data_IF_530168466892
#
_entry.id   IF_530168466892
#
_cell.length_a   1.000
_cell.length_b   1.000
_cell.length_c   1.000
_cell.angle_alpha   90.00
_cell.angle_beta   90.00
_cell.angle_gamma   90.00
#
_symmetry.space_group_name_H-M   'P 1'
#
loop_
_entity.id
_entity.type
_entity.pdbx_description
1 polymer ?
#
# COMPACT_ATOMS: atom_id res chain seq x y z
N UNK A 1 -8.80 6.46 -15.73
CA UNK A 1 -8.54 5.46 -16.01
C UNK A 1 -7.84 4.37 -15.29
N UNK A 2 -7.33 3.33 -15.88
CA UNK A 2 -7.51 2.04 -14.56
C UNK A 2 -6.41 2.27 -14.31
N UNK A 3 -6.19 2.85 -12.55
CA UNK A 3 -5.07 2.87 -11.47
C UNK A 3 -4.82 1.62 -10.83
N UNK A 4 -3.23 0.92 -11.71
CA UNK A 4 -2.99 -0.15 -11.26
C UNK A 4 -2.31 0.17 -10.01
N UNK A 5 -2.51 -0.52 -9.00
CA UNK A 5 -1.43 -0.53 -7.48
C UNK A 5 -1.41 -2.00 -7.17
N UNK A 6 0.44 -1.78 -7.00
CA UNK A 6 1.46 -3.49 -6.08
C UNK A 6 1.02 -3.12 -5.06
N UNK A 7 1.18 -4.19 -4.34
CA UNK A 7 0.93 -4.54 -2.99
C UNK A 7 2.34 -5.26 -2.39
N UNK A 8 3.06 -5.34 -1.77
CA UNK A 8 3.90 -6.28 -1.72
C UNK A 8 4.25 -6.58 0.11
N UNK A 9 3.46 -7.30 0.47
CA UNK A 9 3.88 -7.26 2.07
C UNK A 9 5.67 -8.24 2.29
N UNK A 10 6.42 -8.10 2.95
CA UNK A 10 6.95 -8.82 3.77
C UNK A 10 6.93 -8.78 5.45
N UNK A 11 7.11 -9.66 5.67
CA UNK A 11 7.50 -10.40 7.14
C UNK A 11 8.40 -11.65 7.26
N UNK A 12 8.43 -11.82 8.28
CA UNK A 12 9.44 -12.93 8.96
C UNK A 12 8.54 -14.27 9.83
N UNK A 13 8.28 -14.91 9.36
CA UNK A 13 7.29 -16.25 10.55
C UNK A 13 5.88 -16.01 10.26
N UNK A 14 5.56 -15.45 9.08
CA UNK A 14 4.16 -14.41 8.88
C UNK A 14 3.40 -15.75 8.27
N UNK A 15 3.62 -16.64 7.64
CA UNK A 15 3.04 -17.56 6.88
C UNK A 15 1.47 -18.17 7.27
N UNK A 16 1.97 -18.62 8.47
CA UNK A 16 0.19 -18.86 9.11
C UNK A 16 -0.51 -17.29 8.55
N UNK A 17 -0.35 -16.12 9.17
CA UNK A 17 -1.07 -14.97 9.03
C UNK A 17 -1.61 -14.79 7.60
N UNK A 18 -0.29 -15.24 6.80
CA UNK A 18 -0.92 -14.37 5.17
C UNK A 18 -1.30 -15.30 4.36
N UNK A 19 -1.30 -17.40 5.09
CA UNK A 19 -1.95 -17.78 4.44
C UNK A 19 -3.46 -17.71 3.45
N UNK A 20 -4.43 -16.95 4.98
CA UNK A 20 -5.74 -16.94 4.54
C UNK A 20 -5.87 -16.14 3.01
N UNK A 21 -4.93 -14.73 2.83
CA UNK A 21 -4.39 -13.78 2.13
C UNK A 21 -4.66 -14.04 0.05
N UNK A 22 -3.96 -15.65 0.85
CA UNK A 22 -4.02 -16.34 -0.84
C UNK A 22 -4.57 -16.84 -0.92
N UNK A 23 -5.99 -17.08 -0.61
CA UNK A 23 -6.93 -17.76 -0.92
C UNK A 23 -8.27 -16.48 -1.19
N UNK A 24 -9.21 -16.80 -2.15
CA UNK A 24 -10.35 -16.31 -2.53
C UNK A 24 -11.12 -15.76 -1.26
N UNK A 25 -12.10 -14.99 -1.10
CA UNK A 25 -12.62 -15.05 0.00
C UNK A 25 -13.46 -13.49 -0.52
N UNK A 26 -14.82 -13.61 -0.63
CA UNK A 26 -15.82 -12.88 -0.94
C UNK A 26 -16.42 -11.62 0.26
N UNK A 27 -15.45 -11.93 1.59
CA UNK A 27 -16.77 -11.38 2.54
C UNK A 27 -15.63 -10.47 2.74
N UNK A 28 -14.55 -9.85 2.19
CA UNK A 28 -13.28 -8.79 2.49
C UNK A 28 -13.97 -7.70 1.62
N UNK A 29 -13.60 -6.66 2.44
CA UNK A 29 -13.83 -5.20 1.45
C UNK A 29 -12.88 -5.16 0.12
N UNK A 30 -12.02 -5.62 0.16
CA UNK A 30 -11.23 -5.60 -0.66
C UNK A 30 -10.80 -7.13 -1.51
N UNK A 31 -10.68 -6.87 -2.88
CA UNK A 31 -10.73 -8.16 -3.77
C UNK A 31 -9.17 -8.97 -4.22
N UNK A 32 -8.93 -10.01 -4.21
CA UNK A 32 -7.99 -10.58 -4.96
C UNK A 32 -7.00 -11.47 -3.84
N UNK A 33 -6.29 -12.11 -4.32
CA UNK A 33 -5.70 -12.95 -3.76
C UNK A 33 -3.99 -12.74 -3.63
N UNK A 34 -3.12 -12.63 -2.42
CA UNK A 34 -1.98 -12.25 -2.26
C UNK A 34 -1.39 -13.86 -3.34
N UNK A 35 -0.05 -13.70 -3.77
CA UNK A 35 0.61 -14.16 -4.64
C UNK A 35 1.88 -14.61 -3.35
N UNK A 36 2.54 -15.85 -2.77
CA UNK A 36 3.69 -15.87 -2.05
C UNK A 36 4.74 -15.97 -3.28
N UNK A 37 5.93 -14.76 -2.81
CA UNK A 37 6.90 -14.55 -3.75
C UNK A 37 8.09 -15.16 -3.02
N UNK A 38 7.87 -15.06 -1.61
CA UNK A 38 8.92 -15.32 -0.77
C UNK A 38 9.45 -16.74 -1.00
N UNK A 39 11.14 -17.02 -0.37
CA UNK A 39 12.06 -18.13 -0.91
C UNK A 39 12.65 -17.91 0.74
N UNK A 40 13.16 -19.23 1.26
CA UNK A 40 14.21 -19.17 2.38
C UNK A 40 13.85 -18.52 3.80
N UNK A 41 14.85 -17.16 3.94
CA UNK A 41 14.66 -16.94 5.42
C UNK A 41 13.47 -15.79 5.89
N UNK A 42 13.07 -15.31 4.29
CA UNK A 42 12.12 -13.67 4.40
C UNK A 42 10.87 -14.43 3.70
N UNK A 43 9.75 -14.54 4.50
CA UNK A 43 8.21 -13.96 3.69
C UNK A 43 7.92 -13.04 2.75
N UNK A 44 7.54 -13.42 1.82
CA UNK A 44 7.21 -12.07 1.00
C UNK A 44 5.62 -12.65 0.15
N UNK A 45 4.68 -11.56 -0.44
CA UNK A 45 3.39 -11.80 -0.38
C UNK A 45 3.28 -10.21 -1.38
N UNK A 46 3.33 -10.50 -2.94
CA UNK A 46 2.39 -9.81 -3.77
C UNK A 46 1.04 -9.81 -4.34
N UNK A 47 0.53 -8.45 -4.53
CA UNK A 47 -1.05 -8.75 -5.39
C UNK A 47 -1.16 -7.22 -6.03
N UNK A 48 -1.45 -7.25 -7.26
CA UNK A 48 -1.95 -6.32 -7.85
C UNK A 48 -3.74 -6.18 -8.16
N UNK A 49 -3.43 -4.61 -7.73
CA UNK A 49 -5.38 -4.25 -8.07
C UNK A 49 -5.05 -3.70 -9.53
N UNK A 50 -6.15 -3.79 -10.21
CA UNK A 50 -6.60 -2.78 -11.47
C UNK A 50 -7.38 -1.57 -11.26
N UNK A 51 -8.06 -1.53 -10.35
CA UNK A 51 -8.82 -0.51 -10.12
C UNK A 51 -8.36 -0.09 -8.41
N UNK A 52 -8.46 1.20 -7.95
CA UNK A 52 -8.80 1.46 -6.64
C UNK A 52 -9.80 1.34 -5.88
N UNK A 53 -10.85 0.91 -6.19
CA UNK A 53 -11.74 0.52 -5.70
C UNK A 53 -11.75 -1.16 -5.01
N UNK A 54 -10.80 -1.65 -5.71
CA UNK A 54 -10.69 -2.75 -4.89
C UNK A 54 -9.72 -2.96 -4.22
N UNK A 55 -9.17 -2.06 -3.60
CA UNK A 55 -8.16 -2.12 -2.22
C UNK A 55 -8.22 -1.37 -1.33
N UNK A 56 -9.00 -0.55 -1.64
CA UNK A 56 -10.09 0.02 -0.28
C UNK A 56 -10.31 -0.45 1.08
N UNK A 57 -9.37 -0.15 1.82
CA UNK A 57 -9.77 -1.02 3.14
C UNK A 57 -8.66 -2.07 3.24
N UNK A 58 -7.91 -2.39 2.58
CA UNK A 58 -6.63 -3.13 2.39
C UNK A 58 -5.76 -3.12 3.66
N UNK A 59 -5.15 -1.26 3.72
CA UNK A 59 -3.91 -1.31 4.86
C UNK A 59 -4.86 -1.49 6.30
N UNK A 60 -6.19 -0.81 6.38
CA UNK A 60 -7.13 -1.54 7.53
C UNK A 60 -6.96 -2.86 7.76
N UNK A 61 -6.91 -3.63 6.92
CA UNK A 61 -7.37 -5.06 7.18
C UNK A 61 -5.92 -5.75 7.39
N UNK A 62 -5.08 -5.55 6.90
CA UNK A 62 -3.48 -5.86 7.18
C UNK A 62 -3.16 -5.28 8.42
N UNK A 63 -3.56 -4.13 9.37
CA UNK A 63 -3.39 -3.57 10.73
C UNK A 63 -3.93 -4.59 11.20
N UNK A 64 -5.26 -4.97 11.35
CA UNK A 64 -6.06 -5.95 11.99
C UNK A 64 -5.60 -7.18 12.60
N UNK A 65 -4.70 -7.33 11.26
CA UNK A 65 -4.16 -8.91 11.23
C UNK A 65 -3.36 -9.57 12.88
N UNK A 66 -3.38 -10.65 13.00
CA UNK A 66 -2.52 -11.20 14.78
C UNK A 66 -0.83 -11.73 13.69
N UNK A 67 -0.60 -10.43 13.69
CA UNK A 67 0.72 -10.49 13.08
C UNK A 67 1.90 -11.04 14.40
N UNK A 68 2.35 -11.99 14.05
CA UNK A 68 3.17 -13.09 15.19
C UNK A 68 4.61 -12.07 15.34
N UNK A 69 5.13 -10.71 14.78
CA UNK A 69 6.35 -10.08 14.59
C UNK A 69 6.10 -8.75 13.93
N UNK A 70 4.89 -8.25 14.38
CA UNK A 70 4.43 -6.97 14.25
C UNK A 70 5.47 -5.63 13.43
N UNK A 71 6.49 -5.69 14.34
CA UNK A 71 7.64 -4.92 14.06
C UNK A 71 8.62 -5.21 12.86
N UNK A 72 8.01 -6.31 11.95
CA UNK A 72 8.67 -6.79 11.29
C UNK A 72 8.43 -6.94 9.53
N UNK A 73 7.16 -6.35 9.79
CA UNK A 73 6.05 -6.05 8.71
C UNK A 73 6.13 -4.87 7.72
N UNK A 74 6.60 -4.88 6.96
CA UNK A 74 6.61 -4.37 6.09
C UNK A 74 5.43 -4.36 4.88
N UNK A 75 4.83 -2.98 4.35
CA UNK A 75 4.05 -3.13 3.75
C UNK A 75 4.42 -2.30 2.36
N UNK A 76 4.75 -2.51 1.30
CA UNK A 76 5.45 -1.66 -0.02
C UNK A 76 4.01 -1.27 -0.78
N UNK A 77 3.30 -0.10 -1.19
CA UNK A 77 2.36 0.01 -1.74
C UNK A 77 3.02 1.12 -3.22
N UNK A 78 3.08 0.99 -4.68
CA UNK A 78 3.27 0.99 -5.79
C UNK A 78 1.89 1.19 -6.85
N UNK A 79 1.39 2.64 -6.72
CA UNK A 79 0.42 2.96 -7.68
C UNK A 79 1.34 3.38 -8.79
N UNK A 80 0.25 3.36 -10.50
CA UNK A 80 1.12 3.40 -11.01
C UNK A 80 1.54 4.53 -11.11
N UNK A 81 0.90 5.56 -10.88
CA UNK A 81 1.15 7.43 -10.57
C UNK A 81 2.56 7.43 -9.31
N UNK A 82 2.96 6.48 -8.77
CA UNK A 82 3.47 7.01 -8.01
C UNK A 82 5.27 6.75 -8.45
N UNK A 83 6.26 7.74 -8.16
CA UNK A 83 7.17 7.61 -8.55
C UNK A 83 8.17 6.36 -7.78
N UNK A 84 8.41 5.93 -6.54
CA UNK A 84 8.36 5.26 -5.96
C UNK A 84 7.28 4.24 -5.25
N UNK A 85 7.69 3.39 -4.42
CA UNK A 85 6.91 2.63 -3.40
C UNK A 85 7.02 3.44 -2.45
N UNK A 86 5.87 3.88 -1.90
CA UNK A 86 5.71 4.00 -0.11
C UNK A 86 5.80 2.91 0.50
N UNK A 87 6.12 3.05 1.92
CA UNK A 87 6.32 1.95 3.10
C UNK A 87 5.42 2.04 3.62
N UNK A 88 5.04 1.17 4.42
CA UNK A 88 4.03 1.26 5.44
C UNK A 88 4.43 0.22 6.57
N UNK A 89 4.93 0.83 7.76
CA UNK A 89 5.52 -0.86 8.92
C UNK A 89 4.48 -0.32 10.17
N UNK A 90 4.58 -1.32 11.16
CA UNK A 90 3.55 -1.16 12.23
C UNK A 90 4.01 -0.32 13.41
N UNK A 91 3.48 0.80 14.00
CA UNK A 91 3.84 1.60 14.86
C UNK A 91 3.04 1.67 16.03
N UNK A 92 3.58 1.29 17.23
CA UNK A 92 2.39 1.24 18.20
C UNK A 92 1.07 0.83 18.14
N UNK A 93 0.63 -0.42 17.45
CA UNK A 93 -0.05 -1.24 17.07
C UNK A 93 -0.70 -0.85 15.18
N UNK A 94 -0.16 0.57 14.90
CA UNK A 94 -0.89 0.98 13.84
C UNK A 94 -0.43 0.44 12.56
N UNK A 95 -0.54 0.37 11.69
CA UNK A 95 0.47 0.62 10.50
C UNK A 95 0.15 2.00 9.06
N UNK A 96 1.30 2.83 9.62
CA UNK A 96 1.75 3.85 9.40
C UNK A 96 2.37 3.73 8.19
N UNK A 97 2.16 4.81 7.25
CA UNK A 97 3.03 5.41 6.06
C UNK A 97 4.49 5.94 7.16
N UNK A 98 5.77 5.18 6.69
CA UNK A 98 7.03 5.74 6.63
C UNK A 98 7.70 6.80 6.18
N UNK A 99 7.93 7.75 6.48
CA UNK A 99 8.42 8.95 5.41
C UNK A 99 9.81 8.92 4.88
N UNK A 100 10.04 8.69 4.21
CA UNK A 100 10.78 7.95 2.83
C UNK A 100 11.49 9.40 2.89
N UNK A 101 13.00 9.70 2.90
CA UNK A 101 13.85 10.98 2.51
C UNK A 101 13.33 11.22 1.21
N UNK A 102 13.40 12.75 0.78
CA UNK A 102 13.08 13.00 -0.53
C UNK A 102 12.20 12.75 -1.26
N UNK A 103 10.80 12.55 -0.82
CA UNK A 103 9.54 11.69 -1.04
C UNK A 103 8.31 13.37 -0.41
N UNK A 104 7.38 13.23 -1.37
CA UNK A 104 6.27 13.91 -0.51
C UNK A 104 4.81 13.08 -1.21
N UNK A 105 3.38 13.07 -0.60
CA UNK A 105 2.37 12.69 -0.95
C UNK A 105 2.03 14.12 -1.79
N UNK A 106 1.59 14.16 -2.78
CA UNK A 106 0.92 14.98 -3.93
C UNK A 106 -0.62 14.68 -4.20
N UNK A 107 -1.45 15.64 -4.34
CA UNK A 107 -3.18 15.07 -4.45
C UNK A 107 -3.43 15.78 -5.14
N UNK A 108 -4.49 15.25 -6.64
CA UNK A 108 -5.33 16.13 -7.03
C UNK A 108 -6.39 16.68 -6.70
N UNK A 109 -6.49 17.82 -6.24
CA UNK A 109 -8.08 18.17 -6.83
C UNK A 109 -9.04 18.17 -7.53
N UNK A 110 -9.82 17.53 -7.43
CA UNK A 110 -11.36 17.31 -8.35
C UNK A 110 -11.51 18.76 -9.04
N UNK A 111 -11.09 18.35 -10.78
CA UNK A 111 -11.83 19.42 -11.21
C UNK A 111 -13.23 19.99 -11.41
N UNK A 112 -14.08 19.16 -10.78
CA UNK A 112 -15.60 19.79 -10.85
C UNK A 112 -15.75 20.39 -9.50
N UNK A 113 -15.51 19.98 -8.46
CA UNK A 113 -15.60 20.69 -6.85
C UNK A 113 -14.35 21.16 -6.44
N UNK A 114 -12.94 21.27 -6.88
CA UNK A 114 -12.02 21.85 -6.28
C UNK A 114 -11.47 20.59 -4.99
N UNK A 115 -12.36 19.98 -4.43
CA UNK A 115 -11.44 19.30 -3.18
C UNK A 115 -10.71 17.45 -3.73
N UNK A 116 -10.13 17.77 -2.31
CA UNK A 116 -9.48 16.53 -2.89
C UNK A 116 -10.20 15.30 -2.09
N UNK A 117 -9.93 13.92 -2.49
CA UNK A 117 -11.20 13.23 -2.06
C UNK A 117 -10.16 12.29 -1.10
N UNK A 118 -11.08 12.43 -0.04
CA UNK A 118 -10.32 12.12 1.47
C UNK A 118 -9.94 10.52 1.20
N UNK A 119 -10.59 10.12 0.21
CA UNK A 119 -9.90 8.75 0.36
C UNK A 119 -8.82 8.29 -0.61
N UNK A 120 -8.54 9.69 -0.78
CA UNK A 120 -7.29 9.37 -2.41
C UNK A 120 -5.78 9.11 -1.68
N UNK A 121 -5.10 8.12 -1.83
CA UNK A 121 -4.07 7.48 -1.07
C UNK A 121 -2.89 8.59 -1.77
N UNK A 122 -3.46 10.01 -2.23
CA UNK A 122 -2.79 10.46 -3.09
C UNK A 122 -1.56 9.85 -4.07
N UNK A 123 -0.18 10.74 -4.47
CA UNK A 123 0.86 9.97 -5.09
C UNK A 123 2.60 10.81 -5.03
N UNK A 124 3.24 9.35 -4.56
CA UNK A 124 4.24 9.40 -3.94
C UNK A 124 5.25 10.35 -5.02
N UNK A 125 5.59 10.81 -4.83
CA UNK A 125 6.46 12.16 -5.49
C UNK A 125 7.91 11.88 -5.01
N UNK A 126 8.91 12.30 -6.17
CA UNK A 126 10.26 12.71 -5.54
C UNK A 126 10.68 14.34 -5.59
N UNK A 127 11.31 14.67 -4.07
CA UNK A 127 11.47 15.95 -4.50
C UNK A 127 12.63 16.72 -5.37
N UNK A 128 13.83 15.52 -5.48
CA UNK A 128 15.29 15.51 -6.29
C UNK A 128 14.79 15.24 -7.69
N UNK A 129 13.42 15.03 -7.70
CA UNK A 129 13.57 15.00 -9.82
C UNK A 129 13.43 16.11 -10.41
N UNK A 130 13.51 15.57 -11.35
CA UNK A 130 13.68 16.73 -12.64
C UNK A 130 12.35 17.39 -13.05
N UNK A 131 11.15 17.74 -11.94
CA UNK A 131 10.30 18.86 -12.25
C UNK A 131 8.91 18.02 -12.19
N UNK A 132 7.80 18.19 -12.03
CA UNK A 132 7.26 18.93 -11.35
C UNK A 132 5.83 18.66 -11.20
N UNK A 133 5.75 18.62 -9.37
CA UNK A 133 4.75 18.67 -9.62
C UNK A 133 4.38 19.93 -8.95
N UNK A 134 3.82 20.92 -9.31
CA UNK A 134 3.17 21.96 -8.34
C UNK A 134 3.37 22.17 -7.40
N UNK A 135 4.34 22.61 -6.85
CA UNK A 135 4.03 22.63 -5.53
C UNK A 135 2.51 23.79 -5.06
N UNK A 136 1.93 22.70 -4.45
CA UNK A 136 0.29 22.84 -4.42
C UNK A 136 0.80 24.34 -2.96
N UNK A 137 0.04 25.37 -3.26
CA UNK A 137 -0.33 26.35 -2.38
C UNK A 137 -1.33 26.56 -1.44
#
# INVERSE_FOLDING_TARGET
>A
MSRFAEVIVLGNDEEETMEPLTQPDDSREWSGCFTDIGHDMFGGWAIEFVRRSRWLGLLEYLESLPWKSPHSVQVLVHDEEDECFGLWMIHDGRLVEVPLPRTRRAFWPSHFTGEVDPDDPGILIRTDGPGGWPDGG
#
